data_IF_257701557651
#
_entry.id   IF_257701557651
#
_cell.length_a   1.000
_cell.length_b   1.000
_cell.length_c   1.000
_cell.angle_alpha   90.00
_cell.angle_beta   90.00
_cell.angle_gamma   90.00
#
_symmetry.space_group_name_H-M   'P 1'
#
loop_
_entity.id
_entity.type
_entity.pdbx_description
1 polymer ?
#
# COMPACT_ATOMS: atom_id res chain seq x y z
N UNK A 1 24.06 10.89 -12.51
CA UNK A 1 23.09 10.51 -12.16
C UNK A 1 23.23 10.04 -10.65
N UNK A 2 22.75 10.64 -9.73
CA UNK A 2 22.83 10.03 -8.10
C UNK A 2 22.68 8.79 -8.18
N UNK A 3 23.22 7.96 -7.58
CA UNK A 3 23.27 6.35 -6.55
C UNK A 3 22.19 6.56 -6.01
N UNK A 4 20.92 6.29 -6.54
CA UNK A 4 19.84 5.76 -5.42
C UNK A 4 20.26 4.68 -4.34
N UNK A 5 19.97 5.31 -2.70
CA UNK A 5 20.34 4.57 -1.73
C UNK A 5 19.53 3.37 -1.78
N UNK A 6 19.68 2.57 -0.53
CA UNK A 6 19.06 1.12 -1.11
C UNK A 6 17.82 1.29 0.65
N UNK A 7 16.87 1.72 0.42
CA UNK A 7 15.64 1.41 1.65
C UNK A 7 16.14 0.39 2.62
N UNK A 8 16.03 0.58 4.01
CA UNK A 8 15.98 -0.36 4.90
C UNK A 8 15.44 -2.11 4.76
N UNK A 9 16.26 -3.04 4.86
CA UNK A 9 16.03 -4.63 4.93
C UNK A 9 16.15 -4.49 3.26
N UNK A 10 16.12 -3.60 2.16
CA UNK A 10 15.95 -4.31 0.82
C UNK A 10 16.90 -4.98 0.32
N UNK A 11 18.21 -5.00 1.17
CA UNK A 11 19.39 -5.80 0.77
C UNK A 11 19.09 -7.08 1.37
N UNK A 12 18.46 -7.54 1.80
CA UNK A 12 17.61 -8.60 2.56
C UNK A 12 16.94 -9.53 1.73
N UNK A 13 16.09 -8.51 1.08
CA UNK A 13 15.36 -9.41 0.14
C UNK A 13 16.07 -10.15 -0.47
N UNK A 14 15.67 -11.57 -1.67
CA UNK A 14 16.24 -12.13 -2.77
C UNK A 14 15.86 -10.95 -4.05
N UNK A 15 17.20 -11.07 -4.89
CA UNK A 15 17.45 -10.49 -5.74
C UNK A 15 16.39 -11.12 -7.05
N UNK A 16 15.74 -11.85 -6.67
CA UNK A 16 14.39 -12.35 -7.73
C UNK A 16 13.38 -12.27 -7.44
N UNK A 17 13.51 -11.75 -6.03
CA UNK A 17 11.81 -11.51 -5.48
C UNK A 17 11.02 -11.18 -5.99
N UNK A 18 9.60 -11.65 -6.35
CA UNK A 18 8.64 -11.48 -6.81
C UNK A 18 7.25 -10.59 -6.19
N UNK A 19 7.36 -10.97 -5.16
CA UNK A 19 6.37 -10.47 -4.16
C UNK A 19 7.29 -10.42 -2.87
N UNK A 20 7.30 -8.67 -2.52
CA UNK A 20 7.53 -7.90 -1.62
C UNK A 20 6.83 -6.73 -0.41
N UNK A 21 6.97 -7.06 0.80
CA UNK A 21 6.05 -6.56 1.64
C UNK A 21 7.11 -5.01 2.12
N UNK A 22 6.50 -4.26 2.11
CA UNK A 22 6.95 -3.42 2.85
C UNK A 22 6.03 -2.21 3.92
N UNK A 23 6.52 -2.23 5.12
CA UNK A 23 5.99 -1.49 6.01
C UNK A 23 6.58 0.28 5.94
N UNK A 24 5.18 0.88 6.35
CA UNK A 24 5.73 2.40 5.90
C UNK A 24 4.91 3.29 7.24
N UNK A 25 5.92 4.48 7.88
CA UNK A 25 5.20 5.04 8.53
C UNK A 25 6.00 5.61 9.86
N UNK A 26 5.40 6.25 11.08
CA UNK A 26 6.57 6.66 12.39
C UNK A 26 6.92 5.25 13.03
N UNK A 27 5.89 4.08 12.91
CA UNK A 27 5.74 2.81 13.54
C UNK A 27 6.63 1.75 12.39
N UNK A 28 7.43 1.68 11.50
CA UNK A 28 7.50 1.04 10.05
C UNK A 28 8.35 0.23 11.10
N UNK A 29 9.23 0.73 11.70
CA UNK A 29 10.27 -0.35 12.30
C UNK A 29 9.75 -0.85 13.35
N UNK A 30 8.63 -0.70 14.60
CA UNK A 30 8.15 -1.72 15.18
C UNK A 30 7.68 -2.72 14.80
N UNK A 31 6.70 -2.40 13.88
CA UNK A 31 6.08 -3.60 12.73
C UNK A 31 7.06 -4.48 12.16
N UNK A 32 8.27 -3.76 11.39
CA UNK A 32 9.07 -4.91 11.05
C UNK A 32 9.94 -5.59 11.88
N UNK A 33 9.88 -4.98 13.64
CA UNK A 33 10.69 -5.69 14.51
C UNK A 33 9.21 -7.06 15.05
N UNK A 34 8.09 -6.73 14.84
CA UNK A 34 7.39 -7.64 15.10
C UNK A 34 7.81 -9.34 15.36
N UNK A 35 7.83 -10.22 15.90
CA UNK A 35 7.58 -11.69 15.38
C UNK A 35 6.25 -11.99 14.59
N UNK A 36 6.86 -12.81 13.58
CA UNK A 36 5.90 -13.15 12.47
C UNK A 36 4.48 -14.11 13.26
N UNK A 37 4.41 -14.18 14.54
CA UNK A 37 3.39 -14.69 15.09
C UNK A 37 2.50 -14.08 15.80
N UNK A 38 2.57 -12.81 15.55
CA UNK A 38 1.37 -11.48 16.00
C UNK A 38 0.67 -11.71 14.31
N UNK A 39 1.09 -12.38 13.21
CA UNK A 39 -0.11 -12.23 12.30
C UNK A 39 -1.17 -13.32 12.27
N UNK A 40 -2.10 -13.39 12.45
CA UNK A 40 -3.47 -13.70 12.49
C UNK A 40 -3.23 -15.24 12.00
N UNK A 41 -3.54 -16.09 12.49
CA UNK A 41 -3.55 -17.36 12.74
C UNK A 41 -3.71 -18.52 11.64
N UNK A 42 -3.79 -17.88 10.48
CA UNK A 42 -3.90 -17.85 9.20
C UNK A 42 -2.92 -18.17 8.54
N UNK A 43 -1.59 -17.16 8.69
CA UNK A 43 -0.28 -17.31 8.55
C UNK A 43 0.92 -18.13 8.78
N UNK A 44 0.62 -18.00 10.42
CA UNK A 44 1.00 -19.21 10.90
C UNK A 44 0.72 -20.92 11.01
N UNK A 45 -0.58 -21.16 10.22
CA UNK A 45 -1.01 -21.93 9.57
C UNK A 45 -0.10 -22.50 8.03
N UNK A 46 0.26 -21.29 7.52
CA UNK A 46 0.69 -21.70 6.06
C UNK A 46 2.35 -21.95 6.54
N UNK A 47 2.98 -21.02 7.14
CA UNK A 47 4.68 -21.03 7.28
C UNK A 47 4.69 -22.21 8.25
N UNK A 48 3.79 -23.00 8.58
CA UNK A 48 4.18 -24.85 9.25
C UNK A 48 3.81 -25.51 8.45
N UNK A 49 3.22 -24.80 7.21
CA UNK A 49 3.15 -25.99 5.74
C UNK A 49 4.19 -25.64 5.06
N UNK A 50 4.73 -24.69 4.80
CA UNK A 50 6.09 -24.36 3.88
C UNK A 50 7.29 -23.94 4.81
N UNK A 51 8.27 -24.91 5.04
CA UNK A 51 9.75 -24.56 5.80
C UNK A 51 10.50 -23.91 5.21
N UNK A 52 10.05 -22.35 4.78
CA UNK A 52 11.02 -21.70 4.02
C UNK A 52 11.95 -20.70 5.15
N UNK A 53 13.15 -21.32 5.10
CA UNK A 53 13.63 -20.31 6.81
C UNK A 53 13.41 -18.69 6.61
N UNK A 54 13.27 -18.77 7.80
CA UNK A 54 13.13 -17.46 8.14
C UNK A 54 12.75 -16.32 7.51
N UNK A 55 11.45 -15.81 8.33
CA UNK A 55 10.57 -14.58 7.51
C UNK A 55 11.67 -13.62 7.29
N UNK A 56 11.82 -13.52 5.63
CA UNK A 56 12.32 -12.12 4.95
C UNK A 56 12.44 -11.01 5.50
N UNK A 57 12.68 -10.33 6.13
CA UNK A 57 11.94 -9.10 7.32
C UNK A 57 11.63 -7.60 6.03
N UNK A 58 10.40 -6.85 6.36
CA UNK A 58 9.76 -6.59 5.42
C UNK A 58 10.94 -5.11 5.28
N UNK A 59 10.77 -4.75 4.46
CA UNK A 59 11.15 -3.34 3.52
C UNK A 59 10.78 -1.85 4.40
N UNK A 60 11.49 -1.56 5.55
CA UNK A 60 11.05 -0.21 6.42
C UNK A 60 11.11 0.65 5.64
N UNK A 61 9.80 1.55 5.59
CA UNK A 61 9.94 3.11 4.76
C UNK A 61 9.56 4.35 6.78
N UNK A 62 10.38 4.70 7.34
CA UNK A 62 9.81 5.42 8.41
C UNK A 62 9.54 6.81 8.05
N UNK A 63 10.23 7.31 9.46
CA UNK A 63 9.41 8.89 8.95
C UNK A 63 10.57 9.82 7.84
N UNK A 64 11.87 9.16 8.56
CA UNK A 64 13.13 9.34 7.60
C UNK A 64 13.12 8.98 6.12
N UNK A 65 12.75 7.76 5.78
CA UNK A 65 12.78 7.35 4.34
C UNK A 65 11.66 8.21 3.53
N UNK A 66 10.28 8.67 4.24
CA UNK A 66 8.98 8.88 3.63
C UNK A 66 9.57 10.60 3.47
N UNK A 67 10.27 11.38 4.19
CA UNK A 67 10.94 12.63 4.29
C UNK A 67 11.78 12.97 2.78
N UNK A 68 12.25 11.70 2.76
CA UNK A 68 13.27 11.55 1.14
C UNK A 68 13.14 10.66 0.22
N UNK A 69 11.53 9.97 0.25
CA UNK A 69 11.99 9.10 -0.95
C UNK A 69 12.18 8.74 -2.65
N UNK A 70 12.63 10.16 -3.07
CA UNK A 70 13.10 9.90 -4.41
C UNK A 70 14.75 9.59 -4.17
N UNK A 71 15.33 9.46 -3.07
CA UNK A 71 16.48 9.00 -2.86
C UNK A 71 17.07 7.73 -2.25
N UNK A 72 15.82 7.06 -2.55
CA UNK A 72 15.49 5.99 -2.07
C UNK A 72 15.33 4.87 -3.07
N UNK A 73 15.36 3.47 -3.31
CA UNK A 73 15.22 2.44 -3.87
C UNK A 73 14.23 1.52 -2.93
N UNK A 74 12.97 1.73 -3.18
CA UNK A 74 12.19 1.06 -2.07
C UNK A 74 11.61 -0.42 -2.39
N UNK A 75 12.02 -0.67 -3.45
CA UNK A 75 11.84 -2.33 -3.91
C UNK A 75 13.29 -3.07 -4.94
N UNK A 76 12.98 -4.07 -5.30
CA UNK A 76 14.00 -4.66 -6.15
C UNK A 76 13.31 -4.57 -7.44
N UNK A 77 13.71 -5.11 -8.22
CA UNK A 77 13.68 -4.57 -9.33
C UNK A 77 12.72 -5.25 -10.71
N UNK A 78 12.52 -6.37 -9.98
CA UNK A 78 12.19 -8.33 -10.22
C UNK A 78 10.56 -8.26 -9.71
N UNK A 79 10.09 -7.40 -8.70
CA UNK A 79 8.55 -7.00 -7.59
C UNK A 79 8.04 -6.98 -8.91
N UNK A 80 7.09 -8.00 -8.68
CA UNK A 80 5.72 -7.79 -9.38
C UNK A 80 4.06 -7.75 -8.51
N UNK A 81 4.31 -7.85 -7.05
CA UNK A 81 3.59 -7.71 -5.93
C UNK A 81 4.15 -7.07 -4.97
N UNK A 82 3.29 -5.77 -4.79
CA UNK A 82 3.95 -5.71 -3.53
C UNK A 82 2.62 -5.11 -2.39
N UNK A 83 3.34 -5.07 -1.18
CA UNK A 83 2.32 -4.81 -0.41
C UNK A 83 2.46 -4.33 0.75
N UNK A 84 2.02 -2.58 0.59
CA UNK A 84 2.67 -2.15 1.30
C UNK A 84 1.53 -1.40 2.81
N UNK A 85 2.28 -2.09 3.83
CA UNK A 85 1.56 -1.91 5.34
C UNK A 85 1.64 -0.28 5.97
N UNK A 86 0.52 -0.22 5.64
CA UNK A 86 0.36 1.37 6.94
C UNK A 86 0.99 1.24 8.54
N UNK A 87 1.63 2.18 8.91
CA UNK A 87 2.62 1.75 10.18
C UNK A 87 2.19 3.20 11.07
N UNK A 88 1.46 3.86 11.11
CA UNK A 88 1.43 5.03 11.21
C UNK A 88 0.75 5.52 12.71
N UNK A 89 0.41 4.62 13.35
CA UNK A 89 -0.61 4.97 14.88
C UNK A 89 -2.18 4.87 14.51
N UNK A 90 -2.31 4.23 13.18
CA UNK A 90 -3.87 4.27 12.94
C UNK A 90 -3.99 4.98 11.83
N UNK A 91 -3.41 6.35 11.82
CA UNK A 91 -3.34 7.51 10.90
C UNK A 91 -2.68 7.39 9.60
N UNK A 92 -3.65 8.18 8.58
CA UNK A 92 -3.54 7.83 6.95
C UNK A 92 -1.76 8.62 6.67
N UNK A 93 -1.25 7.64 5.88
CA UNK A 93 0.09 8.47 5.01
C UNK A 93 -0.42 9.38 4.24
N UNK A 94 0.79 10.49 4.51
CA UNK A 94 0.49 11.44 3.45
C UNK A 94 -0.02 11.32 1.96
N UNK A 95 -0.85 11.82 1.58
CA UNK A 95 -1.31 11.24 -0.51
C UNK A 95 -0.05 11.71 -1.01
N UNK A 96 0.90 13.14 -0.53
CA UNK A 96 2.05 12.89 -1.32
C UNK A 96 3.60 11.73 -0.51
N UNK A 97 3.36 11.59 0.07
CA UNK A 97 3.95 9.97 -0.03
C UNK A 97 3.53 8.38 -0.89
N UNK A 98 2.47 9.13 -0.60
CA UNK A 98 1.68 7.78 -1.54
C UNK A 98 1.94 7.70 -3.01
N UNK A 99 1.86 9.45 -3.34
CA UNK A 99 1.69 9.56 -5.01
C UNK A 99 3.51 9.29 -5.22
N UNK A 100 4.82 9.46 -4.39
CA UNK A 100 6.04 9.06 -4.65
C UNK A 100 6.50 7.92 -4.87
N UNK A 101 5.60 7.09 -3.56
CA UNK A 101 6.28 5.57 -3.26
C UNK A 101 5.70 4.95 -4.40
N UNK A 102 4.32 5.09 -5.20
CA UNK A 102 3.68 5.14 -6.37
C UNK A 102 4.51 5.44 -7.47
N UNK A 103 5.32 6.40 -7.82
CA UNK A 103 6.08 6.78 -9.20
C UNK A 103 7.68 6.30 -8.80
N UNK A 104 7.67 6.07 -7.75
CA UNK A 104 9.30 5.10 -7.51
C UNK A 104 8.99 3.46 -7.38
N UNK A 105 8.16 2.88 -7.48
CA UNK A 105 7.00 1.57 -8.11
C UNK A 105 7.31 1.73 -9.31
N UNK A 106 6.62 2.52 -9.98
CA UNK A 106 6.57 2.67 -11.51
C UNK A 106 7.60 2.84 -12.18
N UNK A 107 8.89 3.07 -12.08
CA UNK A 107 9.97 3.25 -12.24
C UNK A 107 10.86 2.29 -12.34
N UNK A 108 11.15 2.12 -11.12
CA UNK A 108 12.01 1.15 -10.22
C UNK A 108 12.15 -0.07 -10.14
N UNK A 109 10.59 -1.05 -10.30
CA UNK A 109 10.19 -2.06 -10.66
C UNK A 109 8.83 -3.11 -11.93
N UNK A 110 8.90 -3.75 -11.96
CA UNK A 110 7.77 -4.60 -12.72
C UNK A 110 6.42 -4.69 -12.36
N UNK A 111 6.01 -3.92 -10.66
CA UNK A 111 5.00 -3.97 -10.01
C UNK A 111 3.59 -4.39 -10.60
N UNK A 112 2.42 -4.51 -11.08
CA UNK A 112 1.76 -4.78 -11.59
C UNK A 112 0.21 -4.50 -10.12
N UNK A 113 0.47 -5.64 -9.53
CA UNK A 113 -0.22 -5.52 -8.35
C UNK A 113 -0.07 -4.95 -7.08
N UNK A 114 -0.10 -3.77 -7.02
CA UNK A 114 0.32 -3.13 -5.43
C UNK A 114 -1.16 -2.65 -4.92
N UNK A 115 -0.51 -2.82 -3.41
CA UNK A 115 -2.17 -2.90 -2.08
C UNK A 115 -1.86 -1.67 -1.15
N UNK A 116 -2.44 -1.06 -0.59
CA UNK A 116 -2.26 -0.44 0.57
C UNK A 116 -3.24 -0.85 1.40
N UNK A 117 -2.42 -1.90 2.64
CA UNK A 117 -3.15 -2.37 3.65
C UNK A 117 -3.13 -1.71 5.13
N UNK A 118 -3.94 -1.87 5.93
CA UNK A 118 -3.76 -1.03 7.32
C UNK A 118 -3.15 -1.95 8.28
N UNK A 119 -2.88 -1.34 9.65
CA UNK A 119 -2.16 -2.27 10.45
C UNK A 119 -2.59 -3.36 10.88
N UNK A 120 -3.73 -4.00 10.79
CA UNK A 120 -4.99 -4.78 10.92
C UNK A 120 -4.47 -6.17 9.63
N UNK A 121 -4.06 -5.37 8.72
CA UNK A 121 -4.25 -6.10 7.44
C UNK A 121 -5.34 -6.10 6.17
N UNK A 122 -6.29 -4.94 6.95
CA UNK A 122 -7.23 -4.95 5.82
C UNK A 122 -6.92 -3.70 4.67
N UNK A 123 -7.25 -4.38 3.19
CA UNK A 123 -6.99 -3.91 1.91
C UNK A 123 -7.99 -2.01 2.39
N UNK A 124 -6.83 -1.40 2.04
CA UNK A 124 -7.48 0.01 2.14
C UNK A 124 -7.45 0.81 1.18
N UNK A 125 -6.44 0.45 -0.10
CA UNK A 125 -6.25 0.59 -1.83
C UNK A 125 -5.82 0.11 -2.19
N UNK A 126 -6.19 -0.16 -3.49
CA UNK A 126 -5.61 -0.74 -4.71
C UNK A 126 -4.75 -0.10 -5.63
N UNK A 127 -3.69 -0.05 -5.44
CA UNK A 127 -2.42 1.14 -6.46
C UNK A 127 -1.86 0.38 -7.39
N UNK A 128 -2.19 -1.01 -7.78
CA UNK A 128 -1.81 -1.71 -9.01
C UNK A 128 -2.08 -0.77 -10.13
N UNK A 129 -3.12 -0.17 -10.63
CA UNK A 129 -3.66 0.63 -11.86
C UNK A 129 -3.10 1.99 -11.80
N UNK A 130 -2.54 2.88 -10.55
CA UNK A 130 -2.27 4.01 -10.42
C UNK A 130 -0.59 3.62 -10.67
N UNK A 131 -0.16 2.94 -10.21
CA UNK A 131 1.74 2.78 -11.11
C UNK A 131 1.36 2.12 -12.23
N UNK A 132 0.84 1.19 -12.79
CA UNK A 132 0.39 1.15 -14.32
C UNK A 132 0.39 2.64 -15.10
N UNK A 133 -0.54 3.56 -14.98
CA UNK A 133 -0.70 4.33 -15.44
C UNK A 133 0.68 5.34 -15.56
N UNK A 134 1.38 5.58 -14.20
CA UNK A 134 2.58 6.50 -13.94
C UNK A 134 3.41 6.13 -14.98
N UNK A 135 3.47 4.55 -14.96
CA UNK A 135 4.74 4.03 -16.14
C UNK A 135 4.38 4.33 -17.55
N UNK A 136 3.09 4.43 -18.04
CA UNK A 136 2.38 4.60 -18.97
C UNK A 136 2.71 6.56 -18.99
N UNK A 137 3.36 7.24 -18.22
CA UNK A 137 3.52 8.65 -18.38
C UNK A 137 2.52 9.25 -18.85
N UNK A 138 0.96 8.98 -18.15
CA UNK A 138 -0.23 9.96 -17.62
C UNK A 138 0.33 10.58 -16.76
N UNK A 139 -0.27 12.10 -17.12
CA UNK A 139 0.42 12.98 -16.10
C UNK A 139 -0.28 12.94 -14.59
N UNK A 140 0.14 13.37 -13.50
CA UNK A 140 0.11 13.50 -12.34
C UNK A 140 -1.58 14.11 -12.23
N UNK A 141 -1.51 15.46 -13.05
CA UNK A 141 -2.81 16.32 -12.93
C UNK A 141 -4.25 15.58 -13.63
N UNK A 142 -3.75 14.68 -14.35
CA UNK A 142 -5.00 13.50 -15.01
C UNK A 142 -5.50 12.29 -14.49
N UNK A 143 -4.45 11.97 -13.44
CA UNK A 143 -4.60 11.15 -12.59
C UNK A 143 -5.75 11.49 -11.06
N UNK A 144 -4.91 12.73 -10.48
CA UNK A 144 -5.81 12.84 -9.51
C UNK A 144 -7.63 13.30 -9.84
N UNK A 145 -7.48 13.84 -11.16
CA UNK A 145 -9.38 13.93 -11.18
C UNK A 145 -10.38 12.83 -11.55
N UNK A 146 -9.50 11.48 -12.08
CA UNK A 146 -10.14 10.48 -12.00
C UNK A 146 -10.03 9.82 -10.33
N UNK A 147 -9.74 9.64 -9.61
CA UNK A 147 -9.61 9.50 -8.10
C UNK A 147 -10.95 10.27 -7.63
N UNK A 148 -10.69 11.57 -7.20
CA UNK A 148 -11.75 12.20 -6.98
C UNK A 148 -13.19 11.99 -7.84
N UNK A 149 -13.40 11.70 -9.04
CA UNK A 149 -14.26 11.19 -9.49
C UNK A 149 -15.29 10.20 -8.82
N UNK A 150 -14.24 9.21 -8.58
CA UNK A 150 -14.72 7.70 -8.17
C UNK A 150 -15.04 7.64 -6.70
N UNK A 151 -14.22 8.33 -6.28
CA UNK A 151 -14.45 9.45 -4.28
C UNK A 151 -15.56 9.57 -3.61
N UNK A 152 -16.00 10.18 -5.44
CA UNK A 152 -17.15 11.42 -5.13
C UNK A 152 -18.70 9.76 -5.29
N UNK A 153 -18.69 9.34 -6.49
CA UNK A 153 -19.47 8.16 -6.50
C UNK A 153 -19.80 7.61 -5.41
N UNK A 154 -18.56 6.87 -4.49
CA UNK A 154 -18.91 5.87 -3.65
C UNK A 154 -19.69 6.71 -2.25
N UNK A 155 -19.45 8.46 -1.88
CA UNK A 155 -20.09 8.67 -1.26
C UNK A 155 -21.57 9.36 -0.79
N UNK A 156 -22.11 8.64 -2.55
CA UNK A 156 -23.87 9.44 -2.88
C UNK A 156 -24.98 8.49 -2.68
N UNK A 157 -24.53 7.29 -2.62
CA UNK A 157 -25.18 6.35 -2.44
C UNK A 157 -25.97 5.90 -1.21
N UNK A 158 -25.65 6.34 0.19
CA UNK A 158 -26.64 6.33 1.54
C UNK A 158 -27.13 7.36 2.09
N UNK A 159 -28.45 8.18 0.80
CA UNK A 159 -29.56 8.29 1.90
C UNK A 159 -30.83 7.74 2.12
N UNK A 160 -31.29 7.51 3.30
CA UNK A 160 -32.45 6.74 3.54
C UNK A 160 -33.61 7.43 3.00
N UNK A 161 -34.27 7.31 1.71
CA UNK A 161 -35.06 7.44 1.30
C UNK A 161 -36.25 7.10 2.42
N UNK A 162 -36.50 8.08 3.41
CA UNK A 162 -37.90 8.68 4.28
C UNK A 162 -39.30 8.42 3.41
N UNK A 163 -39.92 7.53 3.08
CA UNK A 163 -40.75 7.51 2.77
C UNK A 163 -41.89 7.67 2.95
N UNK A 164 -42.78 9.15 3.45
CA UNK A 164 -43.61 9.74 3.57
C UNK A 164 -44.98 9.28 3.06
N UNK A 165 -45.37 8.32 3.77
CA UNK A 165 -46.85 8.07 3.22
C UNK A 165 -47.99 8.53 3.94
N UNK A 166 -48.15 9.55 3.38
CA UNK A 166 -49.35 10.15 3.84
C UNK A 166 -50.41 9.36 3.29
N UNK A 167 -51.42 8.37 4.22
CA UNK A 167 -52.74 7.38 3.15
C UNK A 167 -53.84 8.50 4.04
N UNK A 168 -54.80 9.54 3.09
CA UNK A 168 -56.11 10.10 2.94
C UNK A 168 -56.86 9.11 2.61
N UNK A 169 -57.55 8.65 2.80
CA UNK A 169 -58.93 8.13 2.51
C UNK A 169 -59.85 7.50 3.27
N UNK A 170 -60.89 7.78 3.94
CA UNK A 170 -62.29 8.04 3.80
C UNK A 170 -63.26 6.39 4.30
N UNK A 171 -63.35 6.45 5.33
CA UNK A 171 -64.84 6.03 5.24
C UNK A 171 -66.31 6.81 5.99
#
# INVERSE_FOLDING_TARGET
MTKLLSAPNLKKQAADALEVAIVAGSQAWEFAGLPTAERAAAEIALDELLPTGGAIPPIVLSAKELANLTAYRIAPATAQVITIQRANHGEPLAETAITLMCSQLATQTKASAVRLIDEAGQLLEELGNYVERTRKGESIAEMVADTHAKRVLTSETDKPALHRKTHRERH
#
